data_IF_968998516417
#
_entry.id   IF_968998516417
#
_cell.length_a   1.000
_cell.length_b   1.000
_cell.length_c   1.000
_cell.angle_alpha   90.00
_cell.angle_beta   90.00
_cell.angle_gamma   90.00
#
_symmetry.space_group_name_H-M   'P 1'
#
loop_
_entity.id
_entity.type
_entity.pdbx_description
1 polymer ?
#
# COMPACT_ATOMS: atom_id res chain seq x y z
N UNK A 1 12.01 5.80 -9.02
CA UNK A 1 12.31 7.00 -8.69
C UNK A 1 11.64 6.94 -7.47
N UNK A 2 10.72 6.20 -7.33
CA UNK A 2 10.05 6.19 -5.45
C UNK A 2 10.92 6.03 -4.24
N UNK A 3 11.61 5.03 -4.05
CA UNK A 3 12.51 4.56 -3.32
C UNK A 3 13.35 5.34 -2.83
N UNK A 4 13.69 6.24 -3.35
CA UNK A 4 15.07 7.53 -2.05
C UNK A 4 14.21 8.13 -1.50
N UNK A 5 13.45 8.81 -2.02
CA UNK A 5 12.95 9.44 -1.19
C UNK A 5 11.30 9.00 -0.01
N UNK A 6 11.27 7.90 0.11
CA UNK A 6 10.52 7.11 1.02
C UNK A 6 11.48 6.44 2.19
N UNK A 7 12.61 6.50 1.56
CA UNK A 7 13.68 6.06 2.23
C UNK A 7 13.95 7.59 3.53
N UNK A 8 14.51 8.85 2.54
CA UNK A 8 14.75 10.19 3.12
C UNK A 8 13.81 10.40 4.29
N UNK A 9 12.78 10.35 3.98
CA UNK A 9 11.55 10.68 4.65
C UNK A 9 10.93 9.48 6.08
N UNK A 10 11.80 8.37 5.89
CA UNK A 10 11.72 7.83 6.98
C UNK A 10 12.75 7.95 8.16
N UNK A 11 13.52 8.63 8.34
CA UNK A 11 14.86 9.12 9.16
C UNK A 11 14.16 10.14 9.62
N UNK A 12 13.15 11.45 9.23
CA UNK A 12 13.06 12.29 9.71
C UNK A 12 11.54 12.21 10.29
N UNK A 13 11.09 11.65 10.49
CA UNK A 13 9.55 11.42 10.47
C UNK A 13 9.34 10.20 11.83
N UNK A 14 9.44 10.16 13.09
CA UNK A 14 9.84 9.24 13.72
C UNK A 14 8.33 8.07 14.01
N UNK A 15 8.87 7.14 14.17
CA UNK A 15 8.11 5.90 14.15
C UNK A 15 6.78 6.05 14.15
N UNK A 16 5.83 6.59 15.04
CA UNK A 16 4.74 6.98 15.45
C UNK A 16 4.00 7.40 14.75
N UNK A 17 4.47 8.86 13.60
CA UNK A 17 3.77 9.22 12.74
C UNK A 17 4.28 8.67 11.52
N UNK A 18 4.77 8.14 11.19
CA UNK A 18 5.20 7.37 9.70
C UNK A 18 4.04 5.91 9.80
N UNK A 19 4.06 5.46 11.00
CA UNK A 19 3.20 4.15 11.10
C UNK A 19 1.97 4.42 11.19
N UNK A 20 1.13 6.00 11.55
CA UNK A 20 -0.03 6.23 10.81
C UNK A 20 -0.09 6.65 9.52
N UNK A 21 0.35 7.30 8.96
CA UNK A 21 0.63 7.91 7.82
C UNK A 21 0.56 6.71 6.88
N UNK A 22 1.61 5.66 7.05
CA UNK A 22 1.58 4.21 6.27
C UNK A 22 0.30 3.61 6.47
N UNK A 23 -0.42 3.52 7.19
CA UNK A 23 -1.97 3.01 8.03
C UNK A 23 -2.64 3.33 6.80
N UNK A 24 -2.50 5.04 6.97
CA UNK A 24 -3.42 5.35 5.86
C UNK A 24 -3.18 5.62 4.20
N UNK A 25 -2.29 5.32 4.02
CA UNK A 25 -1.64 5.26 2.18
C UNK A 25 -2.00 3.67 2.31
N UNK A 26 -1.35 3.07 2.80
CA UNK A 26 -2.21 1.70 2.48
C UNK A 26 -3.93 1.24 2.21
N UNK A 27 -4.34 2.04 3.10
CA UNK A 27 -5.91 2.03 2.98
C UNK A 27 -6.83 2.89 1.47
N UNK A 28 -5.73 3.63 1.51
CA UNK A 28 -5.90 4.52 0.42
C UNK A 28 -5.61 4.07 -0.86
N UNK A 29 -4.63 3.04 -1.34
CA UNK A 29 -3.96 2.10 -1.52
C UNK A 29 -5.11 1.00 -2.53
N UNK A 30 -5.23 0.21 -1.53
CA UNK A 30 -6.58 -0.79 -1.68
C UNK A 30 -7.96 -0.34 -1.71
N UNK A 31 -8.24 0.86 -1.63
CA UNK A 31 -9.92 1.84 -1.81
C UNK A 31 -9.09 1.74 -3.70
N UNK A 32 -7.86 2.26 -3.77
CA UNK A 32 -7.85 2.77 -5.55
C UNK A 32 -7.83 1.42 -6.16
N UNK A 33 -7.30 -0.15 -5.46
CA UNK A 33 -7.26 -1.63 -5.98
C UNK A 33 -9.08 -1.56 -6.03
N UNK A 34 -9.50 -1.15 -4.85
CA UNK A 34 -11.33 -1.96 -5.06
C UNK A 34 -12.09 -0.98 -6.24
N UNK A 35 -12.04 0.20 -6.17
CA UNK A 35 -12.39 1.29 -6.86
C UNK A 35 -12.37 0.72 -8.61
N UNK A 36 -10.84 0.32 -8.83
CA UNK A 36 -10.72 0.10 -10.34
C UNK A 36 -11.09 -1.59 -10.81
N UNK A 37 -11.30 -2.08 -9.66
CA UNK A 37 -12.10 -3.67 -9.74
C UNK A 37 -13.32 -3.18 -9.92
N UNK A 38 -14.34 -2.42 -9.47
CA UNK A 38 -15.67 -2.10 -9.29
C UNK A 38 -15.93 -1.84 -11.26
N UNK A 39 -15.02 -0.36 -11.28
CA UNK A 39 -15.07 -0.08 -12.71
C UNK A 39 -15.03 -1.35 -13.98
N UNK A 40 -14.46 -1.98 -13.51
CA UNK A 40 -13.92 -3.09 -14.63
C UNK A 40 -15.14 -3.94 -14.33
N UNK A 41 -15.61 -4.70 -13.26
CA UNK A 41 -16.47 -6.02 -13.06
C UNK A 41 -15.77 -6.96 -12.49
N UNK A 42 -14.55 -6.70 -12.29
CA UNK A 42 -13.55 -8.06 -11.58
C UNK A 42 -14.50 -8.13 -10.03
N UNK A 43 -14.64 -9.76 -9.97
CA UNK A 43 -15.16 -10.14 -8.72
C UNK A 43 -14.68 -9.78 -7.54
N UNK A 44 -15.48 -10.08 -6.20
CA UNK A 44 -15.40 -10.07 -5.40
C UNK A 44 -13.93 -10.66 -4.84
N UNK A 45 -13.51 -11.79 -4.92
CA UNK A 45 -12.40 -12.93 -4.63
C UNK A 45 -11.13 -12.72 -5.43
N UNK A 46 -11.58 -12.06 -6.75
CA UNK A 46 -10.21 -11.64 -7.41
C UNK A 46 -9.58 -10.62 -6.80
N UNK A 47 -10.18 -9.27 -6.70
CA UNK A 47 -10.12 -8.23 -6.13
C UNK A 47 -9.26 -7.98 -4.48
N UNK A 48 -9.83 -9.11 -3.57
CA UNK A 48 -9.35 -9.49 -2.70
C UNK A 48 -7.66 -10.32 -2.79
N UNK A 49 -7.57 -11.20 -3.63
CA UNK A 49 -6.24 -11.35 -4.09
C UNK A 49 -5.25 -10.71 -5.13
N UNK A 50 -5.41 -9.98 -5.52
CA UNK A 50 -4.96 -8.43 -6.11
C UNK A 50 -4.57 -7.31 -4.57
N UNK A 51 -5.66 -7.79 -3.99
CA UNK A 51 -5.00 -6.81 -2.61
C UNK A 51 -3.87 -7.87 -1.90
N UNK A 52 -3.85 -8.67 -2.15
CA UNK A 52 -2.84 -9.60 -1.38
C UNK A 52 -1.74 -9.32 -2.14
N UNK A 53 -1.60 -9.93 -3.10
CA UNK A 53 -0.24 -10.04 -3.99
C UNK A 53 0.13 -8.56 -3.92
N UNK A 54 -0.55 -6.95 -4.08
CA UNK A 54 -0.34 -5.98 -3.28
C UNK A 54 0.53 -5.84 -2.15
N UNK A 55 -0.06 -6.22 -1.50
CA UNK A 55 0.53 -6.08 0.32
C UNK A 55 1.67 -6.97 0.25
N UNK A 56 1.70 -8.53 -0.41
CA UNK A 56 2.97 -9.70 -0.40
C UNK A 56 4.35 -8.59 -1.09
N UNK A 57 3.96 -7.73 -2.64
CA UNK A 57 5.24 -7.12 -3.07
C UNK A 57 5.39 -6.18 -1.90
N UNK A 58 4.29 -5.02 -1.42
CA UNK A 58 4.97 -4.31 -0.46
C UNK A 58 5.72 -5.20 0.88
N UNK A 59 5.68 -6.29 1.19
CA UNK A 59 6.46 -7.19 2.24
C UNK A 59 7.80 -7.19 2.00
N UNK A 60 7.92 -7.88 0.65
CA UNK A 60 9.04 -8.18 0.07
C UNK A 60 9.80 -6.86 -0.16
N UNK A 61 9.33 -5.84 -0.68
CA UNK A 61 10.43 -4.99 -0.93
C UNK A 61 10.99 -3.95 -0.29
N UNK A 62 10.27 -4.14 1.62
CA UNK A 62 10.55 -3.59 2.54
C UNK A 62 9.86 -2.20 2.95
N UNK A 63 8.19 -2.13 2.25
CA UNK A 63 7.78 -1.28 1.94
C UNK A 63 6.66 -1.14 3.44
N UNK A 64 6.43 -2.94 3.92
CA UNK A 64 5.45 -3.06 4.88
C UNK A 64 6.71 -3.60 5.76
N UNK A 65 7.54 -3.17 6.54
CA UNK A 65 8.30 -3.18 7.66
C UNK A 65 6.95 -3.65 9.39
#
# INVERSE_FOLDING_TARGET
MFAPIVVLLRDRMGKAKFNQIRGKAIALHAQTITNFCNRIGIDSKERQNLIRLAKDNGKRLGFLA
#
